data_IF_299753061794
#
_entry.id   IF_299753061794
#
_cell.length_a   1.000
_cell.length_b   1.000
_cell.length_c   1.000
_cell.angle_alpha   90.00
_cell.angle_beta   90.00
_cell.angle_gamma   90.00
#
_symmetry.space_group_name_H-M   'P 1'
#
loop_
_entity.id
_entity.type
_entity.pdbx_description
1 polymer ?
#
# COMPACT_ATOMS: atom_id res chain seq x y z
N UNK A 1 12.18 5.35 -23.88
CA UNK A 1 12.24 7.00 -23.59
C UNK A 1 13.75 7.20 -24.93
N UNK A 2 14.66 6.66 -24.43
CA UNK A 2 15.74 7.04 -25.02
C UNK A 2 15.86 6.73 -26.76
N UNK A 3 15.16 5.64 -27.45
CA UNK A 3 14.84 5.40 -28.55
C UNK A 3 13.85 6.83 -29.33
N UNK A 4 13.03 7.46 -28.96
CA UNK A 4 12.07 7.84 -29.30
C UNK A 4 12.99 9.39 -29.71
N UNK A 5 13.51 9.74 -28.62
CA UNK A 5 14.21 11.25 -28.63
C UNK A 5 15.44 10.75 -29.68
N UNK A 6 15.80 9.43 -29.79
CA UNK A 6 17.18 9.40 -30.87
C UNK A 6 16.65 9.28 -32.36
N UNK A 7 15.44 8.49 -32.61
CA UNK A 7 14.36 8.68 -33.70
C UNK A 7 14.61 10.35 -34.35
N UNK A 8 13.98 11.10 -32.97
CA UNK A 8 13.74 12.20 -33.42
C UNK A 8 14.91 13.33 -34.03
N UNK A 9 15.34 12.89 -33.64
CA UNK A 9 17.27 14.00 -33.66
C UNK A 9 17.46 13.15 -35.16
N UNK A 10 17.52 11.94 -35.13
CA UNK A 10 17.89 11.21 -36.87
C UNK A 10 16.64 12.24 -38.12
N UNK A 11 15.72 11.56 -37.75
CA UNK A 11 14.75 12.51 -38.50
C UNK A 11 15.15 14.06 -38.68
N UNK A 12 15.28 15.12 -37.52
CA UNK A 12 16.11 16.56 -37.76
C UNK A 12 16.80 16.63 -38.37
N UNK A 13 18.44 15.64 -38.45
CA UNK A 13 19.88 15.50 -38.90
C UNK A 13 18.70 15.59 -40.50
N UNK A 14 18.14 14.46 -40.30
CA UNK A 14 17.39 13.87 -41.97
C UNK A 14 17.47 15.50 -42.95
N UNK A 15 15.78 15.54 -42.17
CA UNK A 15 15.53 16.90 -43.21
C UNK A 15 16.12 18.09 -43.11
N UNK A 16 17.00 18.40 -41.71
CA UNK A 16 18.30 19.39 -42.70
C UNK A 16 19.09 18.95 -43.74
N UNK A 17 19.54 18.00 -43.73
CA UNK A 17 20.47 17.38 -44.65
C UNK A 17 19.84 17.48 -46.05
N UNK A 18 18.51 16.56 -46.42
CA UNK A 18 17.70 16.79 -47.57
C UNK A 18 17.81 18.19 -47.98
N UNK A 19 17.37 18.90 -46.94
CA UNK A 19 17.21 20.58 -47.82
C UNK A 19 18.79 21.62 -47.67
N UNK A 20 19.48 21.17 -47.03
CA UNK A 20 21.23 21.28 -47.64
C UNK A 20 21.59 20.84 -49.14
N UNK A 21 21.04 19.47 -48.96
CA UNK A 21 21.37 18.78 -50.75
C UNK A 21 20.52 19.71 -51.88
N UNK A 22 19.87 20.21 -51.65
CA UNK A 22 18.52 21.00 -52.55
C UNK A 22 18.70 22.57 -53.21
N UNK A 23 19.04 22.88 -51.77
CA UNK A 23 19.32 24.73 -52.03
C UNK A 23 20.67 24.93 -51.15
N UNK A 24 21.80 24.20 -51.00
CA UNK A 24 23.25 24.23 -50.78
C UNK A 24 23.58 25.08 -49.46
N UNK A 25 24.42 25.52 -48.93
CA UNK A 25 24.96 25.59 -47.75
C UNK A 25 24.66 27.73 -47.62
N UNK A 26 24.73 28.02 -49.10
CA UNK A 26 24.56 29.93 -48.66
C UNK A 26 23.33 30.39 -48.57
N UNK A 27 23.63 31.04 -47.68
CA UNK A 27 22.42 31.60 -46.90
C UNK A 27 21.88 32.47 -47.78
N UNK A 28 20.95 32.55 -48.24
CA UNK A 28 19.99 33.64 -49.15
C UNK A 28 19.85 35.14 -48.38
N UNK A 29 20.07 35.67 -49.04
CA UNK A 29 19.72 37.50 -48.39
C UNK A 29 18.76 37.91 -48.58
N UNK A 30 17.70 36.89 -49.79
CA UNK A 30 16.05 37.37 -49.98
C UNK A 30 15.24 36.66 -48.34
N UNK A 31 14.63 37.23 -48.31
CA UNK A 31 14.04 37.44 -47.25
C UNK A 31 12.93 35.99 -47.39
N UNK A 32 11.97 35.68 -49.28
CA UNK A 32 11.32 35.14 -49.84
C UNK A 32 11.48 33.85 -49.42
N UNK A 33 12.70 33.58 -49.27
CA UNK A 33 13.61 32.15 -49.01
C UNK A 33 13.44 31.51 -47.67
N UNK A 34 13.42 32.61 -47.10
CA UNK A 34 13.71 32.49 -45.18
C UNK A 34 12.17 31.50 -44.92
N UNK A 35 11.14 31.98 -45.49
CA UNK A 35 9.51 32.05 -45.40
C UNK A 35 9.42 30.37 -45.67
N UNK A 36 9.62 30.18 -47.34
CA UNK A 36 9.74 28.72 -47.47
C UNK A 36 10.61 27.75 -46.64
N UNK A 37 11.67 28.45 -46.35
CA UNK A 37 12.58 27.49 -45.88
C UNK A 37 12.24 27.04 -44.07
N UNK A 38 11.23 28.29 -43.08
CA UNK A 38 10.57 28.19 -42.46
C UNK A 38 9.02 27.52 -42.56
N UNK A 39 8.78 27.25 -43.73
CA UNK A 39 7.58 26.52 -43.89
C UNK A 39 7.59 24.70 -44.26
N UNK A 40 8.63 24.53 -44.74
CA UNK A 40 9.09 23.35 -45.44
C UNK A 40 9.67 22.58 -43.91
N UNK A 41 10.69 23.41 -42.95
CA UNK A 41 10.63 22.74 -41.48
C UNK A 41 9.61 22.76 -40.83
N UNK A 42 9.20 23.66 -40.61
CA UNK A 42 7.94 23.66 -39.76
C UNK A 42 6.64 22.70 -40.05
N UNK A 43 6.62 22.52 -41.14
CA UNK A 43 5.37 21.28 -42.23
C UNK A 43 5.92 19.64 -41.49
N UNK A 44 6.97 19.81 -42.23
CA UNK A 44 7.85 18.36 -41.72
C UNK A 44 8.23 18.16 -40.69
N UNK A 45 9.23 18.75 -39.85
CA UNK A 45 9.57 18.44 -38.65
C UNK A 45 8.48 18.75 -37.49
N UNK A 46 7.23 19.51 -37.76
CA UNK A 46 5.91 20.24 -36.97
C UNK A 46 5.62 18.60 -36.76
N UNK A 47 4.76 18.07 -38.29
CA UNK A 47 4.03 16.85 -38.67
C UNK A 47 4.62 15.78 -37.27
N UNK A 48 6.28 15.27 -37.75
CA UNK A 48 7.36 14.49 -36.85
C UNK A 48 6.77 14.59 -35.39
N UNK A 49 7.14 15.51 -35.14
CA UNK A 49 7.41 16.27 -33.54
C UNK A 49 6.24 15.92 -32.59
N UNK A 50 4.88 15.82 -33.79
CA UNK A 50 3.83 16.04 -33.24
C UNK A 50 3.60 14.43 -33.12
N UNK A 51 3.87 13.73 -33.74
CA UNK A 51 3.70 12.61 -33.90
C UNK A 51 4.45 11.69 -33.02
N UNK A 52 5.94 12.18 -32.81
CA UNK A 52 7.14 11.55 -31.45
C UNK A 52 6.13 11.98 -30.72
N UNK A 53 5.99 13.32 -30.17
CA UNK A 53 5.25 13.56 -29.22
C UNK A 53 4.00 12.66 -28.47
N UNK A 54 3.15 12.52 -29.27
CA UNK A 54 2.06 11.34 -29.47
C UNK A 54 2.36 10.07 -28.93
N UNK A 55 3.21 9.39 -29.11
CA UNK A 55 3.75 8.37 -29.09
C UNK A 55 4.75 8.08 -27.90
N UNK A 56 5.64 9.70 -27.28
CA UNK A 56 5.97 9.46 -26.21
C UNK A 56 4.79 9.65 -24.65
N UNK A 57 3.82 10.80 -24.98
CA UNK A 57 2.60 10.81 -24.54
C UNK A 57 2.25 9.15 -23.56
N UNK A 58 1.78 8.60 -24.44
CA UNK A 58 1.10 7.26 -24.65
C UNK A 58 1.83 6.20 -24.08
N UNK A 59 3.28 6.38 -24.36
CA UNK A 59 4.30 5.72 -23.33
C UNK A 59 4.66 5.97 -21.72
N UNK A 60 4.54 7.91 -21.64
CA UNK A 60 4.22 8.31 -20.06
C UNK A 60 2.79 7.76 -19.46
N UNK A 61 2.42 7.58 -20.32
CA UNK A 61 0.77 7.43 -19.45
C UNK A 61 1.01 5.67 -19.01
N UNK A 62 1.24 4.57 -19.65
CA UNK A 62 1.51 3.64 -19.57
C UNK A 62 2.50 3.18 -18.16
N UNK A 63 3.73 3.89 -18.40
CA UNK A 63 4.30 3.82 -17.11
C UNK A 63 4.18 4.63 -15.70
N UNK A 64 3.26 5.71 -15.97
CA UNK A 64 2.65 6.17 -14.67
C UNK A 64 1.37 5.29 -13.99
N UNK A 65 0.79 4.66 -15.29
CA UNK A 65 -0.21 3.83 -14.38
C UNK A 65 0.20 2.66 -13.53
N UNK A 66 1.66 2.32 -13.94
CA UNK A 66 2.07 0.83 -13.18
C UNK A 66 2.64 1.54 -11.93
N UNK A 67 3.39 2.81 -12.01
CA UNK A 67 3.81 3.28 -11.05
C UNK A 67 2.52 3.52 -9.88
N UNK A 68 1.35 4.72 -10.28
CA UNK A 68 0.47 4.70 -9.85
C UNK A 68 0.02 3.33 -8.39
N UNK A 69 -0.09 2.49 -9.47
CA UNK A 69 -0.71 1.00 -9.49
C UNK A 69 0.54 0.64 -8.12
N UNK A 70 1.33 0.16 -8.04
CA UNK A 70 2.66 0.07 -7.20
C UNK A 70 2.90 0.85 -6.17
N UNK A 71 2.56 2.66 -6.13
CA UNK A 71 2.10 3.31 -5.20
C UNK A 71 1.12 3.04 -4.15
N UNK A 72 0.06 2.72 -4.85
CA UNK A 72 -1.36 2.35 -4.38
C UNK A 72 -1.34 1.16 -3.37
N UNK A 73 -0.32 0.07 -3.70
CA UNK A 73 -0.51 -0.75 -2.83
C UNK A 73 0.74 -0.91 -1.47
N UNK A 74 2.09 -0.10 -2.11
CA UNK A 74 2.59 0.28 -0.72
C UNK A 74 1.73 1.10 -0.06
N UNK A 75 0.67 2.46 -0.40
CA UNK A 75 -0.27 2.75 0.75
C UNK A 75 -0.88 2.01 1.40
N UNK A 76 -1.41 1.06 0.79
CA UNK A 76 -2.46 -0.18 1.70
C UNK A 76 -1.64 -0.63 2.74
N UNK A 77 -0.18 -1.16 2.42
CA UNK A 77 0.40 -2.17 3.19
C UNK A 77 0.72 -1.05 4.32
N UNK A 78 1.41 0.42 4.03
CA UNK A 78 1.85 1.00 5.00
C UNK A 78 0.69 1.48 6.05
N UNK A 79 -0.38 1.19 5.41
CA UNK A 79 -2.02 2.05 6.36
C UNK A 79 -2.32 0.04 7.22
N UNK A 80 -2.00 -0.59 6.92
CA UNK A 80 -2.07 -1.89 7.58
C UNK A 80 -1.41 -1.59 8.39
N UNK A 81 -0.07 -1.51 8.70
CA UNK A 81 1.03 -1.33 9.64
C UNK A 81 0.64 -0.18 10.10
N UNK A 82 0.17 0.57 9.91
CA UNK A 82 -0.24 1.68 10.79
C UNK A 82 -1.02 1.30 12.00
N UNK A 83 -2.02 0.59 11.35
CA UNK A 83 -3.56 0.65 11.51
C UNK A 83 -2.89 -0.68 13.16
N UNK A 84 -2.21 -1.64 12.62
CA UNK A 84 -1.51 -2.54 14.05
C UNK A 84 -1.23 -1.66 15.18
N UNK A 85 -0.05 -0.67 14.84
CA UNK A 85 0.69 0.38 15.44
C UNK A 85 -0.63 0.92 16.13
N UNK A 86 -1.06 1.71 15.87
CA UNK A 86 -2.59 2.56 16.76
C UNK A 86 -3.22 1.90 17.12
N UNK A 87 -3.93 0.56 17.02
CA UNK A 87 -4.56 -0.68 17.57
C UNK A 87 -3.39 -0.88 18.58
N UNK A 88 -3.08 -1.04 18.20
CA UNK A 88 -2.04 -1.68 19.81
C UNK A 88 -2.17 -0.28 20.56
N UNK A 89 -1.42 0.97 20.37
CA UNK A 89 -1.30 2.09 21.51
C UNK A 89 -2.73 1.80 22.41
N UNK A 90 -4.01 1.82 21.40
CA UNK A 90 -4.94 1.87 22.51
C UNK A 90 -5.48 0.54 23.23
N UNK A 91 -4.72 -0.68 22.85
CA UNK A 91 -4.95 -1.85 23.18
C UNK A 91 -3.82 -2.25 24.43
N UNK A 92 -2.93 -1.87 25.01
CA UNK A 92 -2.15 -2.05 25.54
C UNK A 92 -2.32 -1.05 26.87
N UNK A 93 -3.10 -0.28 26.80
CA UNK A 93 -3.64 0.69 28.62
C UNK A 93 -4.76 0.02 28.57
N UNK A 94 -5.74 -0.50 27.53
CA UNK A 94 -7.46 -1.15 28.13
C UNK A 94 -6.46 -2.42 29.02
N UNK A 95 -5.68 -2.84 28.36
CA UNK A 95 -5.66 -4.40 28.59
C UNK A 95 -5.21 -4.14 30.27
N UNK A 96 -3.81 -3.56 30.55
CA UNK A 96 -3.22 -2.82 31.77
C UNK A 96 -4.35 -2.05 32.52
N UNK A 97 -4.74 -1.61 32.67
CA UNK A 97 -6.04 -0.63 33.76
C UNK A 97 -6.54 -2.27 34.58
N UNK A 98 -6.58 -1.64 36.08
CA UNK A 98 -7.10 -2.37 36.96
C UNK A 98 -8.17 -2.08 36.83
N UNK A 99 -9.13 -3.33 36.72
CA UNK A 99 -10.52 -3.19 37.21
C UNK A 99 -10.87 -2.91 38.79
N UNK A 100 -11.28 -1.84 39.36
CA UNK A 100 -12.29 -1.87 40.40
C UNK A 100 -12.48 -3.05 41.16
N UNK A 101 -13.55 -3.62 40.27
CA UNK A 101 -14.55 -4.35 41.05
C UNK A 101 -14.06 -5.60 40.93
N UNK A 102 -12.41 -5.92 40.54
CA UNK A 102 -12.63 -7.16 39.98
C UNK A 102 -10.42 -7.13 41.04
N UNK A 103 -9.88 -6.30 40.64
CA UNK A 103 -8.99 -6.00 41.49
C UNK A 103 -7.79 -6.62 40.86
N UNK A 104 -7.84 -6.72 39.64
CA UNK A 104 -7.00 -7.34 38.50
C UNK A 104 -7.05 -6.67 37.07
N UNK A 105 -6.36 -6.86 36.41
CA UNK A 105 -5.69 -6.28 35.07
C UNK A 105 -6.80 -6.78 34.23
N UNK A 106 -7.39 -6.53 32.91
CA UNK A 106 -7.98 -7.25 31.52
C UNK A 106 -7.26 -8.42 31.09
N UNK A 107 -6.33 -7.83 30.91
CA UNK A 107 -4.81 -8.96 30.94
C UNK A 107 -5.02 -10.02 31.40
N UNK A 108 -5.01 -10.43 32.91
CA UNK A 108 -4.56 -11.19 33.47
C UNK A 108 -6.58 -11.87 33.44
N UNK A 109 -7.32 -11.36 33.68
CA UNK A 109 -8.76 -11.99 33.45
C UNK A 109 -8.60 -12.56 32.14
N UNK A 110 -8.15 -12.22 31.18
CA UNK A 110 -8.03 -13.01 29.67
C UNK A 110 -7.04 -14.06 29.76
N UNK A 111 -6.31 -14.14 30.32
CA UNK A 111 -4.85 -14.89 30.29
C UNK A 111 -6.01 -16.08 31.78
N UNK A 112 -6.66 -15.59 33.05
CA UNK A 112 -7.32 -16.67 34.08
C UNK A 112 -8.55 -17.66 32.73
N UNK A 113 -9.50 -16.68 32.30
CA UNK A 113 -10.33 -17.57 31.58
C UNK A 113 -9.87 -18.37 30.45
N UNK A 114 -9.01 -17.59 29.72
CA UNK A 114 -7.93 -18.69 28.67
C UNK A 114 -7.03 -20.03 29.32
N UNK A 115 -7.10 -19.87 30.58
CA UNK A 115 -6.42 -21.13 31.43
C UNK A 115 -7.67 -21.75 31.86
N UNK A 116 -8.94 -21.44 31.94
CA UNK A 116 -9.81 -22.12 32.02
C UNK A 116 -10.98 -22.54 31.50
N UNK A 117 -10.18 -23.15 30.26
CA UNK A 117 -11.58 -23.12 28.90
C UNK A 117 -12.36 -24.03 29.36
N UNK A 118 -12.86 -25.42 30.37
CA UNK A 118 -13.15 -25.92 30.32
C UNK A 118 -14.74 -25.72 31.17
N UNK A 119 -14.65 -24.20 31.49
CA UNK A 119 -15.41 -23.71 32.17
C UNK A 119 -16.28 -22.54 30.91
N UNK A 120 -15.65 -22.14 30.17
CA UNK A 120 -16.07 -21.40 29.41
C UNK A 120 -16.98 -22.45 28.03
N UNK A 121 -16.45 -23.80 27.89
CA UNK A 121 -17.24 -24.60 27.13
C UNK A 121 -18.23 -24.94 27.65
N UNK A 122 -18.20 -25.19 28.95
CA UNK A 122 -19.66 -25.38 29.71
C UNK A 122 -21.03 -24.86 29.84
N UNK A 123 -20.43 -23.36 29.55
CA UNK A 123 -21.37 -22.19 29.68
C UNK A 123 -20.95 -20.99 29.18
N UNK A 124 -21.36 -21.27 27.61
CA UNK A 124 -21.28 -20.58 26.64
C UNK A 124 -21.45 -19.11 26.73
N UNK A 125 -22.82 -18.82 26.88
CA UNK A 125 -24.03 -17.90 26.87
C UNK A 125 -23.14 -16.72 28.30
N UNK A 126 -22.79 -17.10 29.11
CA UNK A 126 -22.33 -16.54 30.01
C UNK A 126 -21.15 -16.27 29.78
N UNK A 127 -19.97 -16.71 29.10
CA UNK A 127 -19.05 -16.19 28.43
C UNK A 127 -18.79 -15.26 28.15
N UNK A 128 -19.96 -15.53 27.09
CA UNK A 128 -20.48 -14.57 25.80
C UNK A 128 -20.87 -13.08 26.64
N UNK A 129 -21.23 -12.91 27.58
CA UNK A 129 -21.94 -11.95 28.15
C UNK A 129 -21.09 -11.23 29.09
N UNK A 130 -20.22 -12.00 29.46
CA UNK A 130 -19.03 -11.13 30.39
C UNK A 130 -17.97 -10.74 29.17
N UNK A 131 -17.90 -10.58 27.74
CA UNK A 131 -16.91 -10.48 27.38
C UNK A 131 -17.71 -9.55 25.88
N UNK A 132 -19.13 -9.62 25.75
CA UNK A 132 -19.49 -8.05 25.46
C UNK A 132 -19.58 -6.64 26.01
N UNK A 133 -19.68 -7.04 27.17
CA UNK A 133 -18.90 -5.70 28.12
C UNK A 133 -17.74 -5.29 27.85
N UNK A 134 -17.06 -5.93 27.02
CA UNK A 134 -15.60 -5.55 26.89
C UNK A 134 -14.92 -5.32 25.37
N UNK A 135 -16.30 -5.91 24.98
CA UNK A 135 -16.34 -5.46 23.13
C UNK A 135 -15.53 -4.54 22.67
N UNK A 136 -15.07 -3.78 22.93
CA UNK A 136 -14.23 -3.05 22.40
C UNK A 136 -12.65 -3.09 22.54
N UNK A 137 -11.93 -4.16 22.78
CA UNK A 137 -11.09 -4.95 23.22
C UNK A 137 -10.97 -5.89 22.00
N UNK A 138 -11.86 -6.50 22.01
CA UNK A 138 -12.38 -7.99 21.09
C UNK A 138 -12.31 -6.86 19.61
N UNK A 139 -12.63 -6.36 19.61
CA UNK A 139 -12.79 -5.67 18.19
C UNK A 139 -11.50 -4.88 17.67
N UNK A 140 -10.60 -4.29 18.73
CA UNK A 140 -9.68 -3.80 18.71
C UNK A 140 -8.61 -4.94 18.42
N UNK A 141 -8.50 -6.01 18.49
CA UNK A 141 -7.64 -7.68 18.43
C UNK A 141 -8.14 -8.09 17.04
N UNK A 142 -9.28 -8.15 16.42
CA UNK A 142 -9.58 -8.40 15.82
C UNK A 142 -9.28 -7.61 14.13
N UNK A 143 -9.35 -6.69 14.56
CA UNK A 143 -8.78 -5.00 13.76
C UNK A 143 -6.69 -5.43 12.97
N UNK A 144 -6.35 -5.91 14.46
CA UNK A 144 -4.90 -6.19 14.74
C UNK A 144 -4.51 -8.02 13.45
N UNK A 145 -5.48 -9.00 14.07
CA UNK A 145 -5.47 -9.76 13.81
C UNK A 145 -5.98 -9.76 11.57
N UNK A 146 -6.82 -9.14 11.28
CA UNK A 146 -7.60 -8.81 10.14
C UNK A 146 -6.29 -7.84 9.28
N UNK A 147 -5.27 -7.06 10.15
CA UNK A 147 -4.32 -6.46 9.43
C UNK A 147 -3.08 -7.43 9.15
N UNK A 148 -3.03 -8.22 9.98
CA UNK A 148 -1.54 -9.49 9.52
C UNK A 148 -1.95 -10.14 8.90
N UNK A 149 -3.47 -10.47 8.26
CA UNK A 149 -3.73 -11.56 7.48
C UNK A 149 -3.64 -11.14 6.65
N UNK A 150 -3.80 -10.15 6.16
CA UNK A 150 -3.50 -9.17 4.88
C UNK A 150 -2.13 -9.21 4.68
N UNK A 151 -1.01 -8.51 5.53
CA UNK A 151 0.31 -8.64 5.62
C UNK A 151 0.74 -10.00 5.19
N UNK A 152 0.48 -10.88 5.77
CA UNK A 152 0.94 -12.23 5.43
C UNK A 152 0.68 -12.44 3.95
N UNK A 153 -1.07 -12.01 3.28
CA UNK A 153 -1.11 -12.54 1.82
C UNK A 153 -0.13 -11.59 0.86
N UNK A 154 0.35 -10.61 1.33
CA UNK A 154 0.64 -9.67 0.03
C UNK A 154 2.36 -9.41 0.89
N UNK A 155 2.97 -9.06 1.58
CA UNK A 155 4.03 -8.98 1.71
C UNK A 155 4.55 -10.20 3.32
N UNK A 156 5.03 -11.19 3.15
CA UNK A 156 5.64 -12.04 4.11
C UNK A 156 7.04 -11.32 5.21
N UNK A 157 7.86 -10.56 4.53
CA UNK A 157 8.52 -9.65 5.72
C UNK A 157 7.43 -9.07 6.21
N UNK A 158 7.12 -7.90 5.72
CA UNK A 158 6.56 -7.04 6.49
C UNK A 158 5.42 -7.44 7.66
N UNK A 159 4.80 -8.83 7.09
CA UNK A 159 4.05 -9.19 8.41
C UNK A 159 4.63 -10.35 9.41
N UNK A 160 5.99 -10.67 8.57
CA UNK A 160 6.76 -10.94 9.73
C UNK A 160 7.47 -10.14 11.23
N UNK A 161 7.68 -9.03 10.62
CA UNK A 161 8.13 -8.08 11.22
C UNK A 161 7.25 -7.39 12.35
N UNK A 162 5.48 -7.36 11.84
CA UNK A 162 4.49 -6.26 12.30
C UNK A 162 4.11 -7.36 13.58
N UNK A 163 4.23 -8.86 13.31
CA UNK A 163 4.01 -9.94 14.01
C UNK A 163 4.81 -9.87 15.39
N UNK A 164 6.15 -9.72 15.49
CA UNK A 164 7.08 -9.91 16.11
C UNK A 164 6.80 -9.11 17.15
N UNK A 165 6.40 -7.76 16.42
CA UNK A 165 6.26 -6.62 17.33
C UNK A 165 4.87 -6.46 18.00
N UNK A 166 4.08 -7.19 17.95
CA UNK A 166 2.58 -7.85 18.53
C UNK A 166 2.86 -8.58 19.46
N UNK A 167 3.52 -9.79 19.16
CA UNK A 167 4.43 -10.66 20.09
C UNK A 167 4.95 -9.84 21.27
N UNK A 168 5.78 -9.51 21.24
CA UNK A 168 7.23 -8.58 22.13
C UNK A 168 6.35 -7.89 23.05
N UNK A 169 5.19 -6.77 22.64
CA UNK A 169 4.57 -5.89 23.06
C UNK A 169 3.51 -6.44 23.85
N UNK A 170 2.40 -7.61 24.05
CA UNK A 170 1.69 -8.46 24.63
C UNK A 170 1.78 -10.02 25.05
N UNK A 171 3.73 -10.34 24.63
CA UNK A 171 3.67 -11.37 24.96
C UNK A 171 2.89 -12.57 24.02
N UNK A 172 3.51 -13.50 23.77
CA UNK A 172 2.62 -14.65 23.29
C UNK A 172 1.85 -15.38 23.71
N UNK A 173 1.69 -15.90 25.01
CA UNK A 173 0.53 -16.34 25.81
C UNK A 173 -0.87 -15.12 25.55
N UNK A 174 -0.57 -14.15 26.27
CA UNK A 174 -1.56 -13.17 26.02
C UNK A 174 -2.10 -13.31 24.23
N UNK A 175 -1.17 -12.93 23.58
CA UNK A 175 -1.94 -13.57 21.72
C UNK A 175 -2.87 -14.82 21.79
N UNK A 176 -2.33 -15.55 21.89
CA UNK A 176 -3.17 -16.69 21.71
C UNK A 176 -4.45 -16.83 22.79
N UNK A 177 -4.37 -16.07 23.76
CA UNK A 177 -5.30 -16.21 24.79
C UNK A 177 -6.72 -15.15 24.19
N UNK A 178 -5.86 -13.71 23.82
CA UNK A 178 -7.09 -12.63 22.99
C UNK A 178 -7.83 -13.82 21.96
N UNK A 179 -6.63 -14.43 21.22
CA UNK A 179 -7.63 -14.96 19.87
C UNK A 179 -8.26 -16.05 20.23
N UNK A 180 -8.12 -16.72 21.28
CA UNK A 180 -9.13 -17.70 21.43
C UNK A 180 -10.48 -16.73 21.93
N UNK A 181 -10.13 -16.05 23.62
CA UNK A 181 -11.66 -15.46 23.39
C UNK A 181 -12.64 -14.44 22.39
N UNK A 182 -11.51 -13.62 21.75
CA UNK A 182 -12.36 -13.22 20.57
C UNK A 182 -13.05 -14.08 19.07
N UNK A 183 -12.54 -15.32 19.79
CA UNK A 183 -12.97 -16.00 18.28
C UNK A 183 -14.45 -16.71 18.98
N UNK A 184 -14.54 -17.08 20.39
CA UNK A 184 -15.81 -17.42 20.89
C UNK A 184 -16.44 -16.57 21.30
N UNK A 185 -16.16 -15.41 21.57
CA UNK A 185 -16.98 -14.13 22.76
C UNK A 185 -17.90 -13.76 21.32
N UNK A 186 -17.23 -13.51 19.76
CA UNK A 186 -17.52 -12.81 18.26
C UNK A 186 -17.92 -13.79 17.63
N UNK A 187 -17.86 -15.18 17.73
CA UNK A 187 -18.30 -16.05 16.31
C UNK A 187 -17.49 -16.10 15.45
N UNK A 188 -16.92 -14.63 14.81
CA UNK A 188 -15.99 -14.55 13.59
C UNK A 188 -14.41 -15.32 13.88
N UNK A 189 -14.74 -16.35 13.09
CA UNK A 189 -13.43 -17.06 12.18
C UNK A 189 -12.79 -15.74 11.46
N UNK A 190 -12.05 -15.52 12.39
CA UNK A 190 -10.40 -14.50 11.37
C UNK A 190 -9.17 -15.55 11.56
N UNK A 191 -8.08 -15.09 10.60
CA UNK A 191 -7.05 -16.42 10.62
C UNK A 191 -6.39 -15.75 12.64
N UNK A 192 -5.79 -17.24 12.78
CA UNK A 192 -5.47 -17.13 14.09
C UNK A 192 -3.66 -17.16 14.16
N UNK A 193 -3.40 -16.20 14.31
CA UNK A 193 -1.65 -16.24 13.99
C UNK A 193 -0.94 -16.56 15.22
N UNK A 194 -1.24 -16.73 16.46
CA UNK A 194 -0.68 -16.81 17.51
C UNK A 194 -1.13 -18.57 17.99
#
# INVERSE_FOLDING_TARGET
MKKIIVFALFCTLLVMSVYISKFGFVLSDEHSRWADFGSFLGGTLGSIFTFCSLLYLAHQIEMQRTENRQARVEVELNYKERNIDENLTLLLPKLNSIDPLINATLAELILRTYGNKPIAENNPDLFRLAFSARAEILVIWVNISAALSYLESADKSRYLSKKTLVVVQLSSKLCTALDYVARESTGIKFDTHF
#
